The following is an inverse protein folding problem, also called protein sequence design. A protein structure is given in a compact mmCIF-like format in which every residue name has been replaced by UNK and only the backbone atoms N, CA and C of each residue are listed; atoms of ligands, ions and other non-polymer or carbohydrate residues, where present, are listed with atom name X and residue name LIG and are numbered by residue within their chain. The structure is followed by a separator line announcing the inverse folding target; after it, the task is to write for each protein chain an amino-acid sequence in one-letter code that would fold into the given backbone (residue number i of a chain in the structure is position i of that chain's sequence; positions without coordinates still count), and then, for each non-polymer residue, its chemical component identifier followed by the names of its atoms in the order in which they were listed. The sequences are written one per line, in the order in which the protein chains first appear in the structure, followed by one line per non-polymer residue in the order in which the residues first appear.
data_IF_874659771037
#
_entry.id   IF_874659771037
#
_cell.length_a   1.000
_cell.length_b   1.000
_cell.length_c   1.000
_cell.angle_alpha   90.00
_cell.angle_beta   90.00
_cell.angle_gamma   90.00
#
_symmetry.space_group_name_H-M   'P 1'
#
loop_
_entity.id
_entity.type
_entity.pdbx_description
1 polymer ?
#
# COMPACT_ATOMS: atom_id res chain seq x y z
N UNK A 1 -3.30 0.81 -8.26
CA UNK A 1 -2.46 0.13 -8.31
C UNK A 1 -1.63 -0.77 -7.02
N UNK A 2 -1.54 -1.66 -7.26
CA UNK A 2 -1.25 -2.71 -5.48
C UNK A 2 -0.39 -3.80 -5.88
N UNK A 3 -0.57 -4.72 -4.88
CA UNK A 3 0.44 -5.76 -4.97
C UNK A 3 -0.74 -6.73 -4.38
N UNK A 4 -0.73 -7.78 -4.87
CA UNK A 4 -1.79 -8.88 -4.42
C UNK A 4 -0.66 -10.09 -4.48
N UNK A 5 -0.70 -10.72 -3.08
CA UNK A 5 0.03 -11.86 -2.73
C UNK A 5 -0.62 -12.88 -2.51
N UNK A 6 -0.77 -14.14 -3.27
CA UNK A 6 -1.17 -15.12 -2.93
C UNK A 6 -0.10 -16.38 -2.64
N UNK A 7 -0.44 -16.82 -1.50
CA UNK A 7 0.06 -18.47 -0.56
C UNK A 7 0.26 -19.53 -1.53
N UNK A 8 1.68 -20.20 -1.90
CA UNK A 8 1.65 -21.07 -2.93
C UNK A 8 1.21 -22.90 -2.28
N UNK A 9 1.21 -22.50 -0.93
CA UNK A 9 0.69 -23.32 -0.16
C UNK A 9 0.07 -23.40 0.99
N UNK A 10 -1.23 -22.48 1.39
CA UNK A 10 -1.15 -21.86 2.83
C UNK A 10 -1.78 -22.84 3.23
N UNK A 11 -2.20 -22.68 4.56
CA UNK A 11 -2.76 -23.24 5.87
C UNK A 11 -3.84 -23.07 5.61
N UNK A 12 -4.45 -24.24 5.54
CA UNK A 12 -6.34 -23.77 5.26
C UNK A 12 -7.19 -24.09 6.74
N UNK A 13 -7.81 -23.52 7.61
CA UNK A 13 -8.26 -24.09 8.65
C UNK A 13 -9.42 -25.29 7.88
N UNK A 14 -9.54 -26.23 8.70
CA UNK A 14 -10.25 -27.23 8.74
C UNK A 14 -12.17 -26.67 9.04
N UNK A 15 -12.80 -27.05 7.70
CA UNK A 15 -13.80 -26.78 7.82
C UNK A 15 -14.19 -24.96 7.01
N UNK A 16 -13.24 -24.46 7.08
CA UNK A 16 -13.46 -23.42 5.75
C UNK A 16 -13.50 -23.52 4.22
N UNK A 17 -14.42 -22.99 3.50
CA UNK A 17 -14.72 -23.12 2.52
C UNK A 17 -14.55 -21.97 1.90
N UNK A 18 -13.90 -21.91 0.46
CA UNK A 18 -13.71 -20.30 -0.07
C UNK A 18 -14.70 -20.19 -0.75
N UNK A 19 -15.55 -18.85 -0.84
CA UNK A 19 -16.76 -18.61 -2.00
C UNK A 19 -16.68 -18.40 -3.41
N UNK A 20 -17.04 -19.22 -3.79
CA UNK A 20 -17.31 -18.96 -5.22
C UNK A 20 -18.65 -17.91 -6.15
N UNK A 21 -17.78 -17.28 -7.35
CA UNK A 21 -19.08 -16.79 -7.40
C UNK A 21 -19.18 -16.23 -9.16
N UNK A 22 -19.97 -17.09 -10.05
CA UNK A 22 -20.61 -16.91 -11.41
C UNK A 22 -20.34 -15.38 -12.06
N UNK A 23 -19.08 -14.57 -12.48
CA UNK A 23 -19.34 -13.56 -12.91
C UNK A 23 -19.54 -13.53 -14.10
N UNK A 24 -20.14 -14.54 -14.84
CA UNK A 24 -20.20 -14.51 -16.46
C UNK A 24 -22.30 -14.52 -16.51
N UNK A 25 -22.84 -15.08 -14.96
CA UNK A 25 -23.99 -14.57 -14.76
C UNK A 25 -24.40 -13.33 -14.76
N UNK A 26 -23.49 -12.35 -14.41
CA UNK A 26 -23.70 -11.08 -14.46
C UNK A 26 -24.42 -10.58 -12.68
N UNK A 27 -23.45 -10.71 -11.79
CA UNK A 27 -24.76 -10.92 -10.17
C UNK A 27 -24.52 -9.81 -9.60
N UNK A 28 -25.62 -9.73 -8.95
CA UNK A 28 -26.53 -8.16 -8.21
C UNK A 28 -25.55 -7.51 -7.85
N UNK A 29 -25.58 -6.65 -7.50
CA UNK A 29 -24.83 -5.59 -6.53
C UNK A 29 -25.13 -6.54 -4.98
N UNK A 30 -26.31 -6.73 -4.55
CA UNK A 30 -26.54 -7.46 -3.40
C UNK A 30 -25.96 -9.16 -3.15
N UNK A 31 -25.34 -9.90 -4.51
CA UNK A 31 -24.95 -11.10 -4.76
C UNK A 31 -22.92 -10.60 -4.31
N UNK A 32 -22.63 -9.75 -5.50
CA UNK A 32 -21.87 -9.64 -5.17
C UNK A 32 -20.69 -8.99 -3.87
N UNK A 33 -21.80 -8.09 -3.16
CA UNK A 33 -21.66 -7.31 -1.80
C UNK A 33 -21.43 -8.76 -0.80
N UNK A 34 -22.16 -9.84 -1.04
CA UNK A 34 -22.17 -10.94 -0.02
C UNK A 34 -21.08 -12.29 -0.27
N UNK A 35 -20.81 -11.95 -1.46
CA UNK A 35 -20.03 -12.76 -2.22
C UNK A 35 -18.10 -12.00 -1.23
N UNK A 36 -18.18 -10.83 -1.66
CA UNK A 36 -16.88 -10.14 -1.14
C UNK A 36 -17.12 -9.93 0.62
N UNK A 37 -18.06 -10.15 1.31
CA UNK A 37 -18.14 -10.58 2.93
C UNK A 37 -18.12 -11.59 3.08
N UNK A 38 -18.30 -12.89 2.35
CA UNK A 38 -17.83 -14.17 2.59
C UNK A 38 -16.57 -14.61 2.27
N UNK A 39 -15.49 -13.49 1.51
CA UNK A 39 -14.05 -13.83 1.06
C UNK A 39 -13.80 -13.34 2.04
N UNK A 40 -13.78 -11.60 2.40
CA UNK A 40 -13.19 -11.49 3.28
C UNK A 40 -13.31 -12.23 4.81
N UNK A 41 -14.57 -12.93 4.90
CA UNK A 41 -14.15 -13.51 6.11
C UNK A 41 -13.37 -15.06 6.03
N UNK A 42 -13.57 -15.89 4.75
CA UNK A 42 -12.65 -16.93 4.38
C UNK A 42 -11.23 -16.28 5.07
N UNK A 43 -10.55 -15.39 4.19
CA UNK A 43 -9.27 -15.03 4.25
C UNK A 43 -8.51 -14.54 5.41
N UNK A 44 -9.67 -13.67 6.08
CA UNK A 44 -9.30 -13.68 7.43
C UNK A 44 -9.14 -14.52 7.92
N UNK A 45 -9.97 -15.75 8.44
CA UNK A 45 -9.43 -17.07 8.75
C UNK A 45 -8.80 -17.79 8.11
N UNK A 46 -7.89 -17.83 7.42
CA UNK A 46 -6.85 -18.47 6.51
C UNK A 46 -5.90 -17.10 6.06
N UNK A 47 -5.16 -16.48 6.97
CA UNK A 47 -4.55 -15.46 6.16
C UNK A 47 -3.42 -15.49 5.34
N UNK A 48 -3.13 -16.77 5.23
CA UNK A 48 -1.99 -17.41 4.30
C UNK A 48 -2.38 -17.10 3.10
N UNK A 49 -3.54 -17.38 2.28
CA UNK A 49 -4.45 -17.49 1.48
C UNK A 49 -3.71 -16.02 0.48
N UNK A 50 -4.16 -14.71 0.75
CA UNK A 50 -4.37 -14.23 0.16
C UNK A 50 -3.47 -12.66 1.35
N UNK A 51 -2.98 -11.67 0.69
CA UNK A 51 -2.66 -10.61 1.75
C UNK A 51 -2.48 -9.79 -0.04
N UNK A 52 -3.07 -8.30 0.75
CA UNK A 52 -2.56 -7.20 -0.16
C UNK A 52 -2.24 -5.51 0.56
N UNK A 53 -1.56 -5.36 -0.27
CA UNK A 53 -1.22 -3.57 -0.30
C UNK A 53 -1.45 -2.62 -1.45
N UNK A 54 -2.26 -1.59 -1.22
CA UNK A 54 -1.87 -0.66 -2.20
C UNK A 54 0.02 -0.16 -2.33
N UNK A 55 0.10 0.01 -3.30
CA UNK A 55 1.43 0.19 -3.86
C UNK A 55 2.34 1.49 -2.70
N UNK A 56 1.32 1.92 -2.69
CA UNK A 56 2.15 3.13 -1.11
C UNK A 56 2.49 2.35 0.06
N UNK A 57 1.55 1.78 0.52
CA UNK A 57 1.32 0.45 1.63
C UNK A 57 2.70 -0.20 1.49
N UNK A 58 2.77 -0.87 0.39
CA UNK A 58 3.37 -2.12 0.17
C UNK A 58 4.97 -1.30 0.35
N UNK A 59 5.12 -0.15 -0.55
CA UNK A 59 6.48 0.28 -0.46
C UNK A 59 7.81 0.66 0.70
N UNK A 60 6.39 0.40 1.79
CA UNK A 60 7.27 0.96 2.81
C UNK A 60 7.51 -0.64 3.85
N UNK A 61 6.39 -1.50 3.61
CA UNK A 61 6.54 -2.58 4.15
C UNK A 61 7.60 -3.77 3.16
N UNK A 62 8.10 -3.31 2.30
CA UNK A 62 9.18 -4.22 1.32
C UNK A 62 10.29 -4.00 1.36
N UNK A 63 10.18 -2.64 1.46
CA UNK A 63 11.36 -1.86 2.57
C UNK A 63 12.15 -2.54 4.07
N UNK A 64 11.10 -2.05 4.75
CA UNK A 64 11.10 -2.64 6.02
C UNK A 64 11.77 -4.28 5.97
N UNK A 65 10.94 -5.24 5.46
CA UNK A 65 11.21 -6.46 5.37
C UNK A 65 13.08 -6.32 4.74
N UNK A 66 12.95 -6.08 3.63
CA UNK A 66 14.48 -6.02 2.90
C UNK A 66 15.60 -5.65 3.72
N UNK A 67 15.60 -4.13 4.89
CA UNK A 67 16.47 -3.85 5.66
C UNK A 67 16.36 -4.72 7.00
N UNK A 68 15.60 -5.18 7.63
CA UNK A 68 15.66 -5.78 8.45
C UNK A 68 15.50 -7.17 8.92
N UNK A 69 15.50 -8.37 7.29
CA UNK A 69 15.43 -9.18 7.65
C UNK A 69 16.46 -9.87 6.90
N UNK A 70 17.43 -9.63 6.30
CA UNK A 70 18.43 -10.38 5.79
C UNK A 70 18.07 -11.10 4.55
N UNK A 71 16.91 -11.53 4.39
CA UNK A 71 15.82 -12.60 3.62
C UNK A 71 16.16 -12.37 1.85
N UNK A 72 15.97 -11.26 1.45
CA UNK A 72 15.82 -10.59 0.69
C UNK A 72 16.84 -9.87 0.05
N UNK A 73 17.29 -10.61 -1.09
CA UNK A 73 18.80 -9.73 -1.75
C UNK A 73 17.99 -8.33 -2.90
N UNK A 74 19.59 -7.58 -2.71
CA UNK A 74 19.07 -6.43 -3.91
C UNK A 74 18.35 -7.00 -5.20
N UNK A 75 18.90 -8.34 -5.89
CA UNK A 75 17.97 -8.14 -7.20
C UNK A 75 16.23 -8.80 -6.72
N UNK A 76 16.40 -9.23 -5.54
CA UNK A 76 14.94 -9.59 -5.60
C UNK A 76 13.91 -8.61 -4.99
N UNK A 77 14.66 -8.00 -4.16
CA UNK A 77 14.29 -6.51 -3.59
C UNK A 77 13.38 -5.74 -4.70
N UNK A 78 14.58 -5.90 -6.09
CA UNK A 78 13.52 -5.45 -7.42
C UNK A 78 12.47 -5.81 -7.76
N UNK A 79 12.52 -7.19 -7.80
CA UNK A 79 11.33 -8.33 -8.41
C UNK A 79 10.07 -7.81 -7.15
N UNK A 80 10.58 -7.55 -5.99
CA UNK A 80 9.81 -7.11 -4.92
C UNK A 80 8.64 -5.84 -5.64
N UNK A 81 9.40 -4.70 -6.04
CA UNK A 81 8.49 -3.52 -6.99
C UNK A 81 7.70 -4.01 -7.99
N UNK A 82 7.84 -5.27 -8.51
CA UNK A 82 6.87 -5.43 -9.92
C UNK A 82 5.98 -6.56 -9.70
N UNK A 83 4.99 -6.63 -10.39
CA UNK A 83 3.86 -7.55 -10.50
C UNK A 83 4.04 -8.47 -11.24
N UNK A 84 5.65 -9.03 -10.91
CA UNK A 84 6.19 -10.17 -12.13
C UNK A 84 5.71 -12.00 -11.89
N UNK A 85 4.92 -12.19 -10.67
CA UNK A 85 4.61 -13.11 -10.20
C UNK A 85 6.13 -14.00 -9.47
N UNK A 86 6.90 -13.00 -8.72
CA UNK A 86 7.86 -13.33 -8.11
C UNK A 86 7.84 -13.96 -6.64
N UNK A 87 8.31 -15.20 -6.78
CA UNK A 87 7.97 -16.21 -6.18
C UNK A 87 9.31 -16.40 -4.65
N UNK A 88 8.93 -16.39 -3.35
CA UNK A 88 9.11 -16.93 -1.98
C UNK A 88 9.20 -17.90 -1.45
N UNK A 89 10.16 -18.70 -1.21
CA UNK A 89 9.53 -20.22 -1.23
C UNK A 89 9.46 -20.25 0.26
N UNK A 90 8.77 -21.42 1.25
CA UNK A 90 8.19 -21.75 2.44
C UNK A 90 9.50 -21.23 3.48
N UNK A 91 10.87 -21.71 3.15
CA UNK A 91 11.52 -21.42 4.17
C UNK A 91 11.94 -20.37 4.64
N UNK A 92 12.11 -19.13 3.18
CA UNK A 92 12.13 -17.96 3.14
C UNK A 92 11.24 -17.02 3.79
N UNK A 93 10.15 -17.74 3.51
CA UNK A 93 8.69 -16.74 4.37
C UNK A 93 8.54 -17.16 5.45
N UNK A 94 8.63 -18.35 6.14
CA UNK A 94 8.91 -18.55 7.69
C UNK A 94 10.50 -17.44 8.20
N UNK A 95 11.55 -17.55 8.14
CA UNK A 95 12.31 -16.52 8.45
C UNK A 95 12.22 -15.23 8.38
N UNK A 96 11.10 -14.56 6.99
CA UNK A 96 10.68 -13.60 7.36
C UNK A 96 9.71 -13.16 8.48
N UNK A 97 8.90 -14.42 8.68
CA UNK A 97 7.90 -13.57 9.51
C UNK A 97 8.51 -14.28 10.89
N UNK A 98 9.54 -15.05 11.45
CA UNK A 98 10.07 -15.62 12.54
C UNK A 98 10.78 -14.23 13.07
N UNK A 99 11.08 -13.14 12.01
CA UNK A 99 12.15 -11.84 11.82
C UNK A 99 11.02 -10.97 12.70
N UNK A 100 10.36 -10.30 11.45
CA UNK A 100 9.42 -9.26 11.83
C UNK A 100 8.55 -9.78 13.13
N UNK A 101 8.23 -11.02 13.82
CA UNK A 101 7.20 -11.14 15.23
C UNK A 101 8.57 -11.10 15.89
N UNK A 102 9.67 -10.88 15.93
CA UNK A 102 11.05 -10.41 16.83
C UNK A 102 10.94 -9.19 17.07
N UNK A 103 10.83 -8.68 15.51
CA UNK A 103 11.23 -6.91 15.67
C UNK A 103 9.71 -6.08 16.57
N UNK A 104 8.70 -6.45 15.82
CA UNK A 104 7.62 -6.12 16.51
C UNK A 104 7.47 -6.40 18.49
N UNK A 105 7.71 -7.68 18.76
CA UNK A 105 8.00 -8.03 20.05
C UNK A 105 9.39 -7.02 20.52
N UNK A 106 9.95 -6.34 20.24
CA UNK A 106 10.84 -5.80 20.40
C UNK A 106 10.53 -4.44 20.80
N UNK A 107 9.41 -4.22 20.22
CA UNK A 107 8.80 -2.46 19.97
C UNK A 107 9.69 -1.57 19.00
N UNK A 108 10.51 -2.52 18.29
CA UNK A 108 11.27 -1.68 16.86
C UNK A 108 10.13 -1.07 15.59
N UNK A 109 8.89 -1.72 15.37
CA UNK A 109 8.07 -1.57 14.48
C UNK A 109 7.39 -0.73 15.10
N UNK A 110 7.07 -0.45 16.54
CA UNK A 110 5.94 0.60 16.54
C UNK A 110 6.56 1.77 17.01
N UNK A 111 8.40 2.00 16.81
CA UNK A 111 9.37 3.16 16.70
C UNK A 111 9.16 3.55 15.63
N UNK A 112 9.44 2.89 14.59
CA UNK A 112 9.74 3.25 13.20
C UNK A 112 7.99 3.86 12.71
N UNK A 113 6.62 3.25 13.22
CA UNK A 113 5.90 3.79 13.30
C UNK A 113 5.32 4.75 13.11
N UNK A 114 5.67 5.14 14.83
CA UNK A 114 6.00 6.51 15.60
C UNK A 114 6.74 7.76 14.88
N UNK A 115 8.05 6.95 14.07
CA UNK A 115 8.90 8.01 13.41
C UNK A 115 8.09 8.34 11.94
N UNK A 116 7.68 7.54 11.36
CA UNK A 116 7.14 7.50 10.13
C UNK A 116 5.96 8.64 9.97
N UNK A 117 5.15 8.38 11.51
CA UNK A 117 3.60 9.13 11.45
C UNK A 117 4.52 10.68 11.54
N UNK A 118 5.66 10.72 12.20
CA UNK A 118 5.81 12.51 12.59
C UNK A 118 6.58 13.12 10.99
N UNK A 119 6.87 12.24 10.14
CA UNK A 119 7.37 12.70 9.05
C UNK A 119 6.01 12.74 8.15
N UNK A 120 4.84 11.71 7.87
CA UNK A 120 3.89 12.31 7.29
C UNK A 120 3.13 13.52 8.06
N UNK A 121 3.21 13.57 9.21
CA UNK A 121 2.54 14.73 10.07
C UNK A 121 3.08 16.36 9.35
N UNK A 122 4.90 16.17 9.60
CA UNK A 122 5.12 17.13 9.02
C UNK A 122 4.95 17.70 7.34
N UNK A 123 4.71 16.61 6.79
CA UNK A 123 4.61 16.72 5.29
C UNK A 123 3.16 17.19 4.64
N UNK A 124 2.37 16.97 5.92
CA UNK A 124 0.73 16.98 5.57
C UNK A 124 0.63 18.43 5.78
N UNK A 125 1.19 19.32 7.16
CA UNK A 125 0.99 20.24 6.98
C UNK A 125 1.98 21.27 6.31
N UNK A 126 2.79 21.46 6.08
CA UNK A 126 3.66 21.65 5.05
C UNK A 126 2.85 21.77 3.07
N UNK A 127 2.21 20.72 2.93
CA UNK A 127 1.76 20.52 2.10
C UNK A 127 0.26 21.05 1.88
N UNK A 128 -0.30 21.42 3.39
CA UNK A 128 -1.51 22.05 3.77
C UNK A 128 -1.34 23.93 3.19
N UNK A 129 0.17 23.98 3.53
CA UNK A 129 0.56 25.74 3.18
C UNK A 129 0.44 25.48 1.65
N UNK A 130 1.05 24.63 1.09
CA UNK A 130 1.21 25.07 -0.59
C UNK A 130 -0.36 24.89 -1.22
N UNK A 131 -1.10 23.91 -0.77
CA UNK A 131 -2.68 24.41 -1.25
C UNK A 131 -3.34 25.44 -0.93
N UNK A 132 -2.77 26.04 0.24
CA UNK A 132 -3.70 27.34 -0.01
C UNK A 132 -3.20 28.56 -1.04
N UNK A 133 -1.96 28.41 -1.35
CA UNK A 133 -0.60 28.92 -2.51
C UNK A 133 -1.52 28.80 -3.63
N UNK A 134 -1.47 27.51 -3.93
CA UNK A 134 -2.26 27.16 -5.38
C UNK A 134 -4.06 27.45 -5.43
N UNK A 135 -4.46 27.26 -4.42
CA UNK A 135 -5.61 27.94 -4.63
C UNK A 135 -6.07 29.28 -4.39
N UNK A 136 -4.70 29.59 -4.13
CA UNK A 136 -4.97 31.38 -4.24
C UNK A 136 -4.23 31.53 -5.57
N UNK A 137 -3.73 31.23 -6.31
CA UNK A 137 -3.18 31.38 -7.46
C UNK A 137 -4.27 30.84 -8.63
N UNK A 138 -5.28 29.92 -8.54
CA UNK A 138 -6.31 29.14 -8.76
C UNK A 138 -7.19 30.25 -9.13
N UNK A 139 -7.38 30.92 -8.07
CA UNK A 139 -8.54 32.41 -8.21
C UNK A 139 -8.10 33.13 -9.07
N UNK A 140 -6.65 33.92 -8.44
CA UNK A 140 -6.22 35.15 -9.60
C UNK A 140 -6.46 34.31 -11.38
N UNK A 141 -5.86 33.28 -11.60
CA UNK A 141 -6.44 33.23 -13.12
C UNK A 141 -7.52 32.67 -13.44
N UNK A 142 -8.80 32.30 -12.76
CA UNK A 142 -9.93 32.36 -12.81
C UNK A 142 -10.39 33.77 -13.22
N UNK A 143 -10.33 34.71 -12.32
CA UNK A 143 -10.81 36.23 -12.59
C UNK A 143 -10.00 36.63 -13.68
N UNK A 144 -8.81 36.03 -14.63
CA UNK A 144 -8.28 37.17 -15.75
C UNK A 144 -8.71 35.98 -16.77
N UNK A 145 -9.22 34.82 -16.97
CA UNK A 145 -9.37 34.07 -17.89
C UNK A 145 -11.14 33.91 -18.24
N UNK A 146 -11.58 34.33 -17.12
CA UNK A 146 -13.10 34.14 -16.76
C UNK A 146 -13.70 32.85 -16.86
N UNK A 147 -12.51 31.68 -16.60
CA UNK A 147 -13.14 30.05 -16.89
C UNK A 147 -12.80 29.71 -15.58
N UNK A 148 -13.80 29.24 -15.41
CA UNK A 148 -13.67 28.23 -13.49
C UNK A 148 -13.24 27.10 -13.97
N UNK A 149 -13.59 26.28 -14.85
CA UNK A 149 -12.78 24.89 -15.40
C UNK A 149 -11.45 24.63 -15.57
N UNK A 150 -10.91 26.04 -15.43
CA UNK A 150 -9.49 26.32 -16.23
C UNK A 150 -8.62 25.07 -15.67
N UNK A 151 -7.86 23.77 -15.94
CA UNK A 151 -6.91 23.83 -15.55
C UNK A 151 -5.58 23.56 -15.58
N UNK A 152 -5.01 23.59 -14.57
CA UNK A 152 -3.40 24.19 -14.53
C UNK A 152 -2.56 23.91 -15.87
N UNK A 153 -2.67 22.87 -16.79
CA UNK A 153 -1.84 22.78 -18.09
C UNK A 153 -2.64 24.05 -18.91
N UNK A 154 -3.48 24.58 -18.50
CA UNK A 154 -4.44 25.70 -19.28
C UNK A 154 -4.42 26.87 -19.05
N UNK A 155 -3.24 27.21 -17.99
CA UNK A 155 -3.04 28.41 -17.30
C UNK A 155 -1.86 29.48 -18.29
N UNK A 156 -2.42 30.49 -18.46
CA UNK A 156 -1.17 31.95 -18.82
C UNK A 156 0.01 30.96 -18.12
N UNK A 157 1.15 31.30 -19.43
CA UNK A 157 2.25 31.00 -19.44
C UNK A 157 3.17 31.44 -17.81
N UNK A 158 3.25 32.63 -17.33
CA UNK A 158 3.87 33.26 -16.31
C UNK A 158 3.20 32.33 -15.18
N UNK A 159 1.51 32.37 -14.89
CA UNK A 159 0.87 31.56 -13.94
C UNK A 159 1.17 29.82 -13.98
N UNK A 160 0.89 29.27 -15.43
CA UNK A 160 1.24 28.13 -15.33
C UNK A 160 2.89 27.64 -14.39
N UNK A 161 4.36 28.62 -14.61
CA UNK A 161 5.22 28.70 -14.76
C UNK A 161 5.15 28.45 -12.93
N UNK A 162 4.07 29.47 -12.36
CA UNK A 162 4.04 29.87 -10.77
C UNK A 162 3.69 28.42 -10.56
N UNK A 163 2.68 27.58 -10.69
CA UNK A 163 1.85 26.70 -10.05
C UNK A 163 2.99 25.23 -10.42
N UNK A 164 3.52 25.46 -11.09
CA UNK A 164 4.58 24.31 -10.98
C UNK A 164 5.74 24.88 -10.20
N UNK A 165 6.36 25.84 -9.92
CA UNK A 165 7.16 25.89 -8.73
C UNK A 165 6.55 25.76 -7.57
N UNK A 166 5.18 26.42 -7.41
CA UNK A 166 4.61 26.01 -6.11
C UNK A 166 4.32 24.46 -6.22
N UNK A 167 3.88 23.43 -6.77
CA UNK A 167 3.42 22.43 -6.73
C UNK A 167 4.59 21.43 -6.28
N UNK A 168 6.22 22.23 -7.10
CA UNK A 168 7.04 21.18 -7.27
C UNK A 168 7.69 21.11 -5.53
N UNK A 169 7.26 22.02 -4.87
CA UNK A 169 7.36 22.11 -3.60
C UNK A 169 6.59 20.91 -2.24
N UNK A 170 5.97 20.48 -2.49
CA UNK A 170 4.99 19.73 -2.27
C UNK A 170 5.86 18.25 -1.75
N UNK A 171 5.92 17.90 -0.49
CA UNK A 171 6.77 17.00 0.08
C UNK A 171 6.15 15.60 -0.62
N UNK A 172 6.01 14.69 -0.63
CA UNK A 172 5.81 13.59 -0.88
C UNK A 172 5.73 12.57 -0.26
N UNK A 173 6.20 12.87 1.37
CA UNK A 173 6.45 12.32 2.23
C UNK A 173 4.78 11.38 3.21
N UNK A 174 4.26 12.53 2.85
CA UNK A 174 2.42 11.82 3.56
C UNK A 174 1.94 10.95 2.73
N UNK A 175 2.55 10.40 1.70
CA UNK A 175 1.73 9.41 0.94
C UNK A 175 1.97 7.94 1.31
N UNK A 176 3.22 7.65 2.03
CA UNK A 176 3.57 6.09 2.14
C UNK A 176 3.54 6.18 3.81
N UNK A 177 2.40 5.36 4.18
CA UNK A 177 2.19 5.13 5.84
C UNK A 177 2.43 3.95 5.92
N UNK A 178 3.12 3.62 7.58
CA UNK A 178 3.62 2.30 7.68
C UNK A 178 2.74 1.97 9.08
N UNK A 179 2.04 0.64 9.50
CA UNK A 179 1.64 0.38 10.96
C UNK A 179 2.61 -0.75 11.42
N UNK A 180 2.35 -1.19 12.45
CA UNK A 180 2.61 -2.05 13.26
C UNK A 180 1.65 -3.29 12.71
N UNK A 181 0.23 -3.20 12.79
CA UNK A 181 -0.91 -3.93 12.59
C UNK A 181 -0.34 -4.50 11.01
N UNK A 182 -0.23 -3.87 9.71
CA UNK A 182 0.02 -4.10 8.79
C UNK A 182 1.50 -5.21 8.47
N UNK A 183 2.42 -4.74 9.48
CA UNK A 183 3.76 -5.69 9.71
C UNK A 183 3.24 -7.11 10.17
N UNK A 184 2.44 -7.00 11.23
CA UNK A 184 1.81 -8.09 11.68
C UNK A 184 0.84 -9.29 10.40
N UNK A 185 -0.05 -8.34 10.25
CA UNK A 185 -0.79 -8.91 9.49
C UNK A 185 0.28 -9.84 7.74
N UNK A 186 1.62 -8.85 7.73
CA UNK A 186 2.17 -9.75 7.33
C UNK A 186 2.86 -10.53 7.40
N UNK A 187 3.01 -10.55 8.45
CA UNK A 187 4.21 -11.27 9.40
C UNK A 187 3.04 -12.87 9.25
N UNK A 188 2.06 -12.55 9.61
CA UNK A 188 1.02 -13.65 9.69
C UNK A 188 0.50 -14.36 7.81
N UNK A 189 0.45 -13.88 7.18
CA UNK A 189 0.69 -14.28 6.20
C UNK A 189 1.90 -15.06 5.53
N UNK A 190 3.08 -14.94 5.76
CA UNK A 190 4.55 -15.19 6.05
C UNK A 190 4.17 -16.83 6.27
N UNK A 191 3.89 -16.65 7.49
CA UNK A 191 3.59 -17.83 8.28
C UNK A 191 3.18 -18.63 7.74
N UNK A 192 1.77 -18.47 6.81
CA UNK A 192 0.73 -19.54 6.89
C UNK A 192 0.49 -19.93 5.10
N UNK A 193 1.49 -19.34 4.32
CA UNK A 193 1.82 -19.23 3.16
C UNK A 193 1.97 -20.29 2.04
N UNK A 194 2.81 -20.58 3.41
CA UNK A 194 3.66 -22.25 2.46
C UNK A 194 4.96 -21.28 1.34
N UNK A 195 5.26 -20.70 1.42
CA UNK A 195 5.71 -19.85 0.43
C UNK A 195 4.80 -18.52 -0.73
N UNK A 196 4.97 -17.92 -1.04
CA UNK A 196 4.26 -16.70 -1.98
C UNK A 196 4.24 -16.37 -3.24
N UNK A 197 3.66 -15.87 -3.77
CA UNK A 197 3.70 -14.77 -5.23
C UNK A 197 3.32 -13.64 -5.10
N UNK A 198 4.36 -12.97 -5.59
CA UNK A 198 3.96 -11.69 -5.91
C UNK A 198 3.38 -11.07 -7.08
N UNK A 199 2.13 -10.52 -7.00
CA UNK A 199 1.25 -10.46 -8.46
C UNK A 199 0.41 -8.95 -8.16
#
# INVERSE_FOLDING_TARGET
MGFDLYGLDPQIKEGSVKPEIDWEAKPTEEEKKAYFEALDKYEGENPGEYFRNNVWWWRQLAQYVFENTGEVTEDEYNEWHMNSGHQVDKDKAIRIADTLEALIKQGHTAELEMTIEKVMDKADKHNAEIEKELKALREKVIKITGNKDIAPADYPEDYNHHWEQLYNKKSWNDSYPFTEENVQAFANFCRQSGGFEIC
#
